data_IF_587320310805
#
_entry.id   IF_587320310805
#
_cell.length_a   1.000
_cell.length_b   1.000
_cell.length_c   1.000
_cell.angle_alpha   90.00
_cell.angle_beta   90.00
_cell.angle_gamma   90.00
#
_symmetry.space_group_name_H-M   'P 1'
#
loop_
_entity.id
_entity.type
_entity.pdbx_description
1 polymer ?
#
# COMPACT_ATOMS: atom_id res chain seq x y z
N UNK A 1 -8.52 -15.99 0.28
CA UNK A 1 -7.57 -14.74 0.94
C UNK A 1 -7.70 -14.11 -0.40
N UNK A 2 -6.88 -13.07 -0.46
CA UNK A 2 -6.80 -12.00 -1.51
C UNK A 2 -5.84 -12.69 -2.74
N UNK A 3 -5.44 -13.74 -2.77
CA UNK A 3 -4.12 -14.70 -3.28
C UNK A 3 -4.51 -16.10 -3.30
N UNK A 4 -5.85 -16.35 -3.76
CA UNK A 4 -6.02 -17.79 -4.09
C UNK A 4 -5.06 -18.52 -5.16
N UNK A 5 -4.59 -19.40 -4.82
CA UNK A 5 -4.18 -20.50 -6.24
C UNK A 5 -5.39 -20.81 -7.05
N UNK A 6 -5.30 -20.42 -8.46
CA UNK A 6 -6.40 -20.71 -9.43
C UNK A 6 -5.23 -21.55 -10.27
N UNK A 7 -6.13 -23.07 -10.60
CA UNK A 7 -5.66 -23.28 -11.76
C UNK A 7 -5.98 -22.72 -13.10
N UNK A 8 -4.83 -22.81 -14.23
CA UNK A 8 -4.81 -22.01 -15.36
C UNK A 8 -5.26 -23.25 -16.30
N UNK A 9 -6.33 -24.08 -16.04
CA UNK A 9 -6.79 -25.28 -16.62
C UNK A 9 -7.20 -25.07 -17.77
N UNK A 10 -7.60 -25.05 -18.90
CA UNK A 10 -8.57 -25.41 -20.35
C UNK A 10 -8.73 -26.32 -20.79
N UNK A 11 -9.86 -27.73 -20.60
CA UNK A 11 -9.54 -28.33 -21.52
C UNK A 11 -8.44 -29.31 -21.84
N UNK A 12 -8.22 -29.18 -22.52
CA UNK A 12 -6.49 -30.02 -23.14
C UNK A 12 -5.27 -29.42 -22.47
N UNK A 13 -5.48 -27.85 -22.18
CA UNK A 13 -4.27 -26.98 -20.91
C UNK A 13 -4.40 -27.02 -20.33
N UNK A 14 -3.01 -27.72 -19.52
CA UNK A 14 -3.33 -27.25 -17.86
C UNK A 14 -1.51 -26.65 -17.70
N UNK A 15 -1.82 -25.59 -17.59
CA UNK A 15 -0.46 -24.42 -17.43
C UNK A 15 -0.50 -24.52 -15.80
N UNK A 16 0.33 -23.35 -15.05
CA UNK A 16 0.84 -22.89 -13.87
C UNK A 16 -0.12 -22.59 -13.45
N UNK A 17 -0.17 -23.00 -12.41
CA UNK A 17 -0.96 -22.48 -11.10
C UNK A 17 -0.89 -20.92 -10.99
N UNK A 18 -1.83 -20.11 -11.36
CA UNK A 18 -1.41 -18.48 -11.05
C UNK A 18 -2.05 -17.96 -10.14
N UNK A 19 -1.88 -17.08 -8.96
CA UNK A 19 -2.14 -16.33 -8.05
C UNK A 19 -3.46 -15.21 -8.47
N UNK A 20 -4.42 -15.82 -8.16
CA UNK A 20 -6.01 -14.96 -8.30
C UNK A 20 -5.51 -13.08 -7.84
N UNK A 21 -6.37 -12.24 -8.56
CA UNK A 21 -6.61 -11.42 -7.85
C UNK A 21 -7.70 -11.28 -7.27
N UNK A 22 -8.21 -11.21 -5.92
CA UNK A 22 -9.54 -11.10 -5.71
C UNK A 22 -10.29 -9.85 -5.46
N UNK A 23 -10.96 -9.20 -6.04
CA UNK A 23 -11.64 -7.77 -5.28
C UNK A 23 -11.91 -7.40 -6.74
N UNK A 24 -12.92 -6.36 -6.95
CA UNK A 24 -13.42 -5.49 -8.17
C UNK A 24 -11.97 -4.44 -9.02
N UNK A 25 -11.65 -4.92 -9.99
CA UNK A 25 -10.57 -4.70 -10.91
C UNK A 25 -10.59 -2.73 -11.07
N UNK A 26 -11.66 -2.57 -11.26
CA UNK A 26 -11.92 -1.11 -11.46
C UNK A 26 -11.84 -0.06 -9.69
N UNK A 27 -11.66 -0.70 -9.08
CA UNK A 27 -11.76 -0.11 -7.57
C UNK A 27 -10.33 -0.01 -7.14
N UNK A 28 -9.27 -1.32 -7.53
CA UNK A 28 -7.99 -1.45 -7.33
C UNK A 28 -7.60 -0.46 -8.35
N UNK A 29 -7.68 0.12 -9.66
CA UNK A 29 -6.97 0.83 -10.61
C UNK A 29 -7.65 2.72 -9.65
N UNK A 30 -8.83 2.99 -9.89
CA UNK A 30 -9.15 3.95 -9.22
C UNK A 30 -8.22 4.44 -7.83
N UNK A 31 -8.15 3.49 -6.78
CA UNK A 31 -7.23 3.45 -5.27
C UNK A 31 -5.90 3.80 -5.83
N UNK A 32 -5.11 3.05 -7.04
CA UNK A 32 -4.03 3.48 -7.35
C UNK A 32 -3.90 4.91 -8.19
N UNK A 33 -4.80 5.36 -8.61
CA UNK A 33 -5.11 6.97 -9.55
C UNK A 33 -5.15 7.65 -8.47
N UNK A 34 -5.62 8.01 -7.33
CA UNK A 34 -5.92 8.67 -5.95
C UNK A 34 -4.11 8.19 -5.31
N UNK A 35 -3.95 7.46 -5.27
CA UNK A 35 -2.20 7.30 -4.96
C UNK A 35 -1.39 7.75 -5.20
N UNK A 36 -1.55 7.86 -6.87
CA UNK A 36 -0.15 8.77 -7.20
C UNK A 36 -1.09 10.40 -7.28
N UNK A 37 -2.68 10.99 -7.57
CA UNK A 37 -2.50 12.23 -6.94
C UNK A 37 -2.16 12.45 -5.61
N UNK A 38 -2.21 11.83 -4.58
CA UNK A 38 -2.00 12.47 -3.14
C UNK A 38 -0.35 12.97 -3.09
N UNK A 39 -0.02 11.86 -3.84
CA UNK A 39 1.83 11.92 -3.65
C UNK A 39 2.03 13.07 -4.76
N UNK A 40 1.18 13.93 -5.53
CA UNK A 40 1.54 14.77 -6.64
C UNK A 40 1.27 15.68 -5.51
N UNK A 41 0.16 15.89 -4.83
CA UNK A 41 -0.48 17.21 -3.90
C UNK A 41 -0.20 17.75 -2.75
N UNK A 42 0.23 16.02 -1.79
CA UNK A 42 0.16 16.37 -0.81
C UNK A 42 1.44 15.66 -0.21
N UNK A 43 2.17 16.91 0.54
CA UNK A 43 3.48 17.32 1.09
C UNK A 43 3.97 15.82 1.66
N UNK A 44 2.76 15.54 2.97
CA UNK A 44 2.81 14.05 4.05
C UNK A 44 3.08 12.88 3.11
N UNK A 45 2.23 12.91 1.88
CA UNK A 45 2.75 11.75 0.90
C UNK A 45 3.69 11.56 0.09
N UNK A 46 4.36 12.69 -0.19
CA UNK A 46 5.45 12.37 -0.98
C UNK A 46 6.53 12.20 0.29
N UNK A 47 6.36 12.78 1.45
CA UNK A 47 7.87 12.38 2.28
C UNK A 47 7.80 11.22 2.61
N UNK A 48 6.14 10.19 2.66
CA UNK A 48 6.02 8.93 3.21
C UNK A 48 6.41 8.18 1.74
N UNK A 49 6.39 8.42 0.74
CA UNK A 49 6.71 7.79 -0.83
C UNK A 49 8.04 7.80 -0.85
N UNK A 50 8.83 9.04 -0.47
CA UNK A 50 10.73 8.62 -0.06
C UNK A 50 11.01 8.19 0.66
N UNK A 51 10.47 8.21 1.85
CA UNK A 51 11.05 7.14 2.99
C UNK A 51 10.92 5.74 2.27
N UNK A 52 9.71 5.23 1.72
CA UNK A 52 9.60 3.90 1.31
C UNK A 52 10.47 3.34 0.56
N UNK A 53 10.95 4.47 -0.28
CA UNK A 53 11.54 4.47 -1.77
C UNK A 53 13.29 4.45 -1.33
N UNK A 54 13.90 5.34 0.22
CA UNK A 54 14.87 5.58 0.21
C UNK A 54 15.42 5.00 1.46
N UNK A 55 14.69 3.98 2.53
CA UNK A 55 15.04 3.48 3.70
C UNK A 55 15.96 2.85 3.56
N UNK A 56 16.58 2.36 4.33
CA UNK A 56 18.21 1.79 4.23
C UNK A 56 17.63 0.01 4.42
N UNK A 57 16.52 -0.30 5.57
CA UNK A 57 16.41 -1.70 4.88
C UNK A 57 15.56 -1.94 4.19
N UNK A 58 15.54 -2.82 2.88
CA UNK A 58 14.29 -3.16 2.19
C UNK A 58 13.55 -1.71 1.30
N UNK A 59 14.56 -1.14 0.55
CA UNK A 59 14.03 -0.05 -0.15
C UNK A 59 12.89 -0.54 -1.39
N UNK A 60 12.19 0.04 -1.15
CA UNK A 60 11.19 -0.42 -2.11
C UNK A 60 10.93 0.28 -3.04
N UNK A 61 10.61 -0.17 -4.79
CA UNK A 61 10.63 -0.07 -6.01
C UNK A 61 9.50 1.52 -5.55
N UNK A 62 9.15 2.36 -6.98
CA UNK A 62 8.40 3.46 -7.10
C UNK A 62 6.97 2.93 -6.57
N UNK A 63 6.40 1.76 -7.76
CA UNK A 63 5.35 1.30 -8.05
C UNK A 63 4.74 0.29 -6.49
N UNK A 64 5.98 -0.03 -6.00
CA UNK A 64 5.78 -1.01 -4.63
C UNK A 64 5.46 0.32 -3.68
N UNK A 65 5.74 1.44 -3.13
CA UNK A 65 5.98 2.38 -2.59
C UNK A 65 4.38 2.80 -2.73
N UNK A 66 3.93 3.23 -4.05
CA UNK A 66 2.87 3.56 -4.48
C UNK A 66 1.29 3.13 -3.65
N UNK A 67 1.50 1.43 -4.04
CA UNK A 67 0.92 0.44 -3.38
C UNK A 67 0.51 0.60 -2.44
N UNK A 68 1.65 0.65 -2.15
CA UNK A 68 1.41 0.88 0.17
C UNK A 68 0.97 1.87 0.35
N UNK A 69 0.58 3.35 -0.28
CA UNK A 69 0.37 4.40 -0.31
C UNK A 69 -1.38 4.49 -0.31
N UNK A 70 -2.21 3.61 -1.98
CA UNK A 70 -2.80 3.19 -1.71
C UNK A 70 -4.07 2.25 -1.00
N UNK A 71 -3.02 1.55 -0.24
CA UNK A 71 -3.45 0.53 0.86
C UNK A 71 -3.52 1.31 2.38
N UNK A 72 -3.21 2.58 2.19
CA UNK A 72 -2.87 3.63 4.08
C UNK A 72 -3.83 4.49 3.09
N UNK A 73 -4.11 4.88 2.46
CA UNK A 73 -5.35 5.99 2.03
C UNK A 73 -6.75 5.04 2.23
N UNK A 74 -6.72 3.82 1.83
CA UNK A 74 -8.13 3.13 1.79
C UNK A 74 -8.26 3.03 3.23
N UNK A 75 -7.50 3.13 4.04
CA UNK A 75 -7.67 3.29 5.44
C UNK A 75 -8.23 4.20 6.43
N UNK A 76 -7.92 4.66 5.68
CA UNK A 76 -7.69 6.47 6.23
C UNK A 76 -9.09 6.81 5.60
N UNK A 77 -9.31 6.88 4.62
CA UNK A 77 -10.92 6.54 4.18
C UNK A 77 -12.16 6.08 5.06
N UNK A 78 -11.64 4.79 5.29
CA UNK A 78 -12.86 3.92 6.06
C UNK A 78 -12.98 4.39 7.66
N UNK A 79 -11.74 4.89 7.80
CA UNK A 79 -11.76 5.22 9.19
C UNK A 79 -12.36 7.07 9.67
N UNK A 80 -12.49 7.46 8.42
CA UNK A 80 -13.14 8.90 8.23
C UNK A 80 -14.79 8.37 8.38
N UNK A 81 -15.14 7.40 7.05
CA UNK A 81 -16.72 7.26 7.35
C UNK A 81 -16.98 6.63 8.19
N UNK A 82 -16.04 5.68 9.11
CA UNK A 82 -16.81 4.95 9.66
C UNK A 82 -16.98 5.56 11.03
N UNK A 83 -15.82 6.50 11.66
CA UNK A 83 -15.96 6.92 12.81
C UNK A 83 -16.22 8.74 12.73
N UNK A 84 -16.85 9.02 11.70
CA UNK A 84 -16.89 10.35 11.60
C UNK A 84 -15.88 11.83 11.91
N UNK A 85 -14.97 11.17 11.96
CA UNK A 85 -13.88 12.37 12.55
C UNK A 85 -12.63 12.47 10.82
N UNK A 86 -12.38 14.13 11.10
CA UNK A 86 -11.82 14.48 9.82
C UNK A 86 -10.16 13.99 9.84
N UNK A 87 -9.61 14.14 8.40
CA UNK A 87 -8.08 13.82 8.53
C UNK A 87 -7.46 14.70 8.79
N UNK A 88 -6.34 13.83 9.43
CA UNK A 88 -5.22 14.61 10.42
C UNK A 88 -4.30 14.25 9.97
N UNK A 89 -2.98 14.90 8.98
CA UNK A 89 -1.80 14.24 8.30
C UNK A 89 -1.07 14.24 9.27
N UNK A 90 -0.69 14.90 10.97
CA UNK A 90 -0.18 14.40 11.85
C UNK A 90 -0.03 13.08 12.65
N UNK A 91 -0.95 13.00 12.91
CA UNK A 91 -1.89 11.51 13.40
C UNK A 91 -1.79 10.63 12.34
N UNK A 92 -1.98 10.72 11.01
CA UNK A 92 -1.34 9.51 10.07
C UNK A 92 0.06 9.46 9.72
N UNK A 93 0.75 10.19 9.84
CA UNK A 93 2.55 10.28 9.82
C UNK A 93 2.74 9.46 11.27
N UNK A 94 2.43 9.59 12.53
CA UNK A 94 2.52 9.14 14.28
C UNK A 94 1.90 7.67 13.99
N UNK A 95 0.97 7.51 13.40
CA UNK A 95 0.32 6.38 13.47
C UNK A 95 1.46 4.99 12.42
N UNK A 96 2.36 5.54 11.98
CA UNK A 96 3.23 5.14 11.00
C UNK A 96 4.70 4.12 11.91
N UNK A 97 4.56 3.13 12.42
CA UNK A 97 5.44 2.32 13.12
C UNK A 97 6.69 2.49 12.04
N UNK A 98 7.93 3.08 12.44
CA UNK A 98 9.11 3.02 11.77
C UNK A 98 9.98 2.02 12.56
N UNK A 99 10.13 0.78 11.53
CA UNK A 99 11.62 0.12 12.17
C UNK A 99 12.77 0.58 12.31
N UNK A 100 13.27 2.05 12.65
CA UNK A 100 14.45 2.28 12.71
C UNK A 100 15.51 1.64 13.87
N UNK A 101 16.19 1.33 14.19
CA UNK A 101 17.82 0.84 14.75
C UNK A 101 17.15 1.06 16.44
N UNK A 102 16.49 0.17 17.01
CA UNK A 102 16.97 0.09 18.05
C UNK A 102 17.43 -1.04 18.52
N UNK A 103 18.53 -1.92 17.44
CA UNK A 103 19.67 -2.74 17.96
C UNK A 103 20.26 -2.51 17.93
N UNK A 104 20.94 -1.74 17.49
CA UNK A 104 22.49 -0.94 17.07
C UNK A 104 22.92 -0.52 18.48
N UNK A 105 22.26 0.11 19.29
CA UNK A 105 22.56 0.59 20.72
C UNK A 105 23.10 -0.78 21.91
N UNK A 106 22.81 -2.22 21.54
CA UNK A 106 22.98 -3.00 22.47
C UNK A 106 23.59 -4.09 22.45
N UNK A 107 24.94 -4.05 21.49
CA UNK A 107 26.00 -4.55 21.36
C UNK A 107 27.07 -3.89 22.08
#
# INVERSE_FOLDING_TARGET
SGLNLVACSSGKHNGETKISHRGRKELRTWLFQGAKSVVAHAEEFQLLHEYYTTRNKNPLKKMQSLIVIACKLLRIIFAILKKGVKYDPQKMLDDIKRFEETEVVAA
#
